data_IF_622979443627
#
_entry.id   IF_622979443627
#
_cell.length_a   1.000
_cell.length_b   1.000
_cell.length_c   1.000
_cell.angle_alpha   90.00
_cell.angle_beta   90.00
_cell.angle_gamma   90.00
#
_symmetry.space_group_name_H-M   'P 1'
#
loop_
_entity.id
_entity.type
_entity.pdbx_description
1 polymer ?
#
# COMPACT_ATOMS: atom_id res chain seq x y z
N UNK A 1 6.53 6.38 13.06
CA UNK A 1 8.00 5.55 12.79
C UNK A 1 8.24 5.17 13.93
N UNK A 2 8.84 6.96 14.46
CA UNK A 2 9.66 6.74 15.71
C UNK A 2 8.72 5.57 17.03
N UNK A 3 7.60 5.44 17.03
CA UNK A 3 7.23 4.40 18.15
C UNK A 3 7.21 3.04 17.55
N UNK A 4 6.95 3.11 16.38
CA UNK A 4 8.20 1.35 16.40
C UNK A 4 9.49 0.93 16.63
N UNK A 5 10.38 2.55 16.38
CA UNK A 5 11.47 2.15 16.42
C UNK A 5 11.93 2.53 17.92
N UNK A 6 10.99 3.37 18.70
CA UNK A 6 11.35 2.46 20.29
C UNK A 6 10.99 1.72 20.74
N UNK A 7 9.46 0.95 20.42
CA UNK A 7 9.22 -0.32 20.92
C UNK A 7 9.78 -1.64 20.32
N UNK A 8 10.91 -1.58 18.94
CA UNK A 8 11.69 -2.80 18.85
C UNK A 8 12.97 -2.29 18.29
N UNK A 9 13.40 -1.30 18.44
CA UNK A 9 14.87 -1.36 17.96
C UNK A 9 15.12 -0.59 16.71
N UNK A 10 14.77 -1.10 16.03
CA UNK A 10 15.19 -1.14 14.61
C UNK A 10 13.89 -1.79 13.90
N UNK A 11 14.20 -1.52 12.43
CA UNK A 11 13.31 -2.07 11.37
C UNK A 11 13.31 -3.41 10.84
N UNK A 12 14.68 -4.35 11.11
CA UNK A 12 14.67 -5.59 11.09
C UNK A 12 14.40 -6.40 12.09
N UNK A 13 14.22 -6.16 13.25
CA UNK A 13 13.57 -6.66 14.83
C UNK A 13 12.34 -6.17 14.35
N UNK A 14 11.86 -5.03 14.28
CA UNK A 14 10.24 -5.32 13.81
C UNK A 14 10.13 -6.04 12.86
N UNK A 15 10.49 -6.13 11.81
CA UNK A 15 10.10 -7.37 11.00
C UNK A 15 10.42 -8.66 11.12
N UNK A 16 11.04 -9.46 11.98
CA UNK A 16 11.69 -10.74 12.29
C UNK A 16 10.51 -10.81 13.66
N UNK A 17 10.21 -9.84 14.15
CA UNK A 17 9.27 -10.02 15.45
C UNK A 17 7.68 -10.24 15.33
N UNK A 18 7.73 -9.80 14.39
CA UNK A 18 6.11 -9.28 13.87
C UNK A 18 5.73 -9.90 12.34
N UNK A 19 6.72 -10.07 11.66
CA UNK A 19 6.57 -10.86 10.23
C UNK A 19 6.62 -12.63 10.67
N UNK A 20 7.61 -13.01 11.58
CA UNK A 20 7.97 -14.10 12.02
C UNK A 20 8.71 -14.67 10.25
N UNK A 21 9.02 -15.92 10.62
CA UNK A 21 10.36 -16.76 9.66
C UNK A 21 10.06 -16.36 7.88
N UNK A 22 10.79 -16.11 7.11
CA UNK A 22 10.59 -16.20 5.72
C UNK A 22 9.96 -17.82 5.09
N UNK A 23 8.94 -17.47 4.55
CA UNK A 23 8.25 -19.59 3.97
C UNK A 23 8.99 -19.35 3.02
N UNK A 24 9.31 -20.99 2.81
CA UNK A 24 9.77 -21.64 1.60
C UNK A 24 8.60 -21.35 0.70
N UNK A 25 9.06 -21.58 -0.42
CA UNK A 25 8.47 -21.30 -1.95
C UNK A 25 7.17 -22.53 -1.97
N UNK A 26 7.09 -23.87 -1.12
CA UNK A 26 6.00 -24.47 -1.09
C UNK A 26 5.06 -24.42 -0.20
N UNK A 27 5.06 -23.58 0.60
CA UNK A 27 4.70 -22.90 2.02
C UNK A 27 3.91 -22.15 1.55
N UNK A 28 4.73 -20.94 0.67
CA UNK A 28 3.58 -19.80 0.08
C UNK A 28 2.71 -19.89 -0.70
N UNK A 29 2.71 -21.19 -1.66
CA UNK A 29 2.10 -21.58 -2.60
C UNK A 29 0.36 -22.74 -2.02
N UNK A 30 1.02 -23.36 -1.09
CA UNK A 30 0.26 -23.67 -0.33
C UNK A 30 -0.82 -23.17 0.44
N UNK A 31 -0.23 -21.69 1.13
CA UNK A 31 -0.95 -20.43 1.62
C UNK A 31 -1.90 -19.64 0.41
N UNK A 32 -1.23 -19.53 -0.79
CA UNK A 32 -1.98 -19.05 -1.50
C UNK A 32 -3.20 -19.80 -2.21
N UNK A 33 -2.90 -21.27 -2.02
CA UNK A 33 -4.12 -22.00 -2.74
C UNK A 33 -5.01 -21.96 -1.53
N UNK A 34 -4.71 -22.52 -0.26
CA UNK A 34 -5.75 -22.10 0.56
C UNK A 34 -6.56 -21.00 0.87
N UNK A 35 -6.20 -19.78 0.62
CA UNK A 35 -6.48 -18.53 0.56
C UNK A 35 -7.64 -18.42 -0.83
N UNK A 36 -6.93 -18.87 -1.93
CA UNK A 36 -8.25 -18.26 -3.43
C UNK A 36 -9.35 -19.73 -3.20
N UNK A 37 -9.31 -21.29 -1.96
CA UNK A 37 -10.02 -21.74 -1.72
C UNK A 37 -10.79 -21.20 -1.10
N UNK A 38 -10.66 -19.98 0.14
CA UNK A 38 -11.28 -19.55 0.98
C UNK A 38 -12.56 -18.95 0.37
N UNK A 39 -11.52 -18.09 -0.94
CA UNK A 39 -12.31 -16.75 -1.77
C UNK A 39 -13.11 -17.49 -2.45
N UNK A 40 -13.32 -18.59 -2.71
CA UNK A 40 -14.17 -19.64 -4.02
C UNK A 40 -13.23 -18.71 -5.22
N UNK A 41 -12.24 -18.37 -5.49
CA UNK A 41 -11.34 -17.87 -6.99
C UNK A 41 -10.20 -18.46 -7.15
N UNK A 42 -10.77 -20.15 -7.28
CA UNK A 42 -9.95 -21.13 -7.57
C UNK A 42 -9.90 -21.57 -8.92
N UNK A 43 -9.00 -21.41 -9.47
CA UNK A 43 -8.60 -21.48 -11.53
C UNK A 43 -8.90 -20.17 -11.80
N UNK A 44 -9.71 -19.03 -11.35
CA UNK A 44 -9.54 -17.60 -11.68
C UNK A 44 -8.24 -16.59 -11.96
N UNK A 45 -7.57 -16.84 -10.55
CA UNK A 45 -6.65 -16.01 -10.56
C UNK A 45 -5.27 -17.04 -10.50
N UNK A 46 -4.39 -16.66 -11.33
CA UNK A 46 -2.97 -17.42 -11.99
C UNK A 46 -1.75 -17.31 -10.82
N UNK A 47 -1.21 -17.87 -9.93
CA UNK A 47 -0.23 -17.44 -8.94
C UNK A 47 1.37 -17.89 -9.07
N UNK A 48 2.07 -16.69 -9.28
CA UNK A 48 3.54 -16.12 -9.64
C UNK A 48 4.12 -16.26 -9.00
N UNK A 49 5.45 -16.98 -8.19
CA UNK A 49 6.58 -16.74 -7.46
C UNK A 49 7.57 -15.95 -8.14
N UNK A 50 8.16 -14.97 -7.56
CA UNK A 50 9.16 -14.38 -7.86
C UNK A 50 10.15 -13.98 -6.93
N UNK A 51 11.59 -13.61 -7.31
CA UNK A 51 12.73 -13.44 -5.96
C UNK A 51 13.17 -11.82 -6.79
N UNK A 52 12.21 -11.28 -7.67
CA UNK A 52 12.66 -10.35 -8.67
C UNK A 52 12.08 -8.97 -8.25
N UNK A 53 10.50 -9.19 -7.54
CA UNK A 53 9.90 -8.53 -7.57
C UNK A 53 10.37 -7.25 -6.41
N UNK A 54 10.01 -5.57 -6.95
CA UNK A 54 10.51 -4.80 -5.98
C UNK A 54 9.25 -4.67 -5.09
N UNK A 55 8.35 -4.92 -5.59
CA UNK A 55 7.24 -5.29 -4.06
C UNK A 55 6.69 -6.57 -3.45
N UNK A 56 6.06 -6.71 -2.44
CA UNK A 56 6.27 -7.96 -1.63
C UNK A 56 5.16 -8.74 -2.18
N UNK A 57 4.14 -8.11 -3.40
CA UNK A 57 3.44 -8.42 -4.44
C UNK A 57 2.37 -7.98 -5.58
N UNK A 58 2.06 -8.13 -6.34
CA UNK A 58 1.16 -7.60 -7.38
C UNK A 58 0.21 -8.34 -7.86
N UNK A 59 -1.01 -7.98 -8.30
CA UNK A 59 -2.29 -8.38 -9.09
C UNK A 59 -2.31 -7.34 -10.44
N UNK A 60 -2.13 -8.18 -11.18
CA UNK A 60 -1.74 -8.01 -12.57
C UNK A 60 -2.87 -8.75 -13.24
N UNK A 61 -3.47 -8.12 -14.85
CA UNK A 61 -4.09 -8.85 -15.85
C UNK A 61 -3.02 -9.35 -16.61
N UNK A 62 -2.83 -10.62 -16.88
CA UNK A 62 -1.69 -11.05 -17.73
C UNK A 62 -2.26 -12.31 -19.12
N UNK A 63 -2.46 -11.49 -20.13
CA UNK A 63 -2.93 -13.01 -21.19
C UNK A 63 -4.38 -12.69 -20.86
N UNK A 64 -4.92 -11.53 -20.48
CA UNK A 64 -6.13 -11.78 -20.08
C UNK A 64 -7.01 -12.78 -19.02
N UNK A 65 -5.89 -13.13 -18.18
CA UNK A 65 -5.94 -13.81 -17.32
C UNK A 65 -5.11 -13.16 -15.65
N UNK A 66 -6.30 -12.56 -14.72
CA UNK A 66 -5.91 -12.07 -13.57
C UNK A 66 -4.65 -13.18 -12.77
N UNK A 67 -3.32 -12.31 -12.34
CA UNK A 67 -2.25 -13.13 -11.97
C UNK A 67 -1.54 -12.37 -11.01
N UNK A 68 -1.58 -12.96 -9.58
CA UNK A 68 -0.98 -12.76 -8.30
C UNK A 68 0.62 -13.42 -8.51
N UNK A 69 1.49 -12.07 -8.77
CA UNK A 69 3.02 -12.40 -8.61
C UNK A 69 3.48 -11.87 -7.07
N UNK A 70 3.44 -13.21 -6.72
CA UNK A 70 4.26 -13.29 -4.94
C UNK A 70 6.07 -12.88 -5.01
N UNK A 71 6.28 -11.67 -4.30
CA UNK A 71 7.99 -11.81 -4.11
C UNK A 71 8.24 -13.02 -2.90
N UNK A 72 9.21 -13.64 -3.09
CA UNK A 72 9.46 -15.05 -2.51
C UNK A 72 9.87 -14.43 -1.02
N UNK A 73 10.97 -13.36 -1.27
CA UNK A 73 11.97 -12.71 -0.51
C UNK A 73 11.64 -11.97 0.48
N UNK A 74 9.75 -11.60 0.11
CA UNK A 74 9.42 -11.09 1.47
C UNK A 74 8.58 -11.50 2.47
N UNK A 75 8.28 -12.85 1.69
CA UNK A 75 6.94 -13.66 2.19
C UNK A 75 7.19 -14.22 3.24
N UNK A 76 6.60 -13.21 4.38
CA UNK A 76 6.69 -13.71 6.09
C UNK A 76 5.71 -14.40 6.48
N UNK A 77 5.83 -15.50 7.57
CA UNK A 77 4.83 -16.39 7.90
C UNK A 77 3.39 -15.30 8.53
N UNK A 78 3.84 -14.22 9.18
CA UNK A 78 2.66 -13.89 10.07
C UNK A 78 2.03 -12.70 8.94
N UNK A 79 2.67 -12.18 7.84
CA UNK A 79 2.31 -11.06 7.09
C UNK A 79 1.60 -11.38 5.68
N UNK A 80 1.77 -13.34 5.20
CA UNK A 80 1.30 -13.28 3.90
C UNK A 80 -0.31 -13.50 3.81
N UNK A 81 -0.79 -13.59 4.98
CA UNK A 81 -2.54 -13.58 4.99
C UNK A 81 -2.97 -12.20 4.63
N UNK A 82 -2.11 -11.52 4.89
CA UNK A 82 -2.43 -9.80 5.31
C UNK A 82 -2.44 -9.40 3.57
N UNK A 83 -1.08 -9.87 3.60
CA UNK A 83 -0.92 -9.55 1.52
C UNK A 83 -2.03 -10.22 0.79
N UNK A 84 -2.52 -11.47 1.26
CA UNK A 84 -3.83 -12.13 0.19
C UNK A 84 -4.91 -11.30 0.32
N UNK A 85 -5.26 -10.61 1.58
CA UNK A 85 -6.02 -9.58 1.84
C UNK A 85 -6.31 -8.24 0.79
N UNK A 86 -4.73 -7.95 0.68
CA UNK A 86 -4.45 -6.47 0.09
C UNK A 86 -4.78 -6.60 -1.52
N UNK A 87 -4.37 -7.89 -2.17
CA UNK A 87 -4.13 -8.50 -3.29
C UNK A 87 -5.07 -8.84 -3.71
N UNK A 88 -6.03 -10.01 -2.94
CA UNK A 88 -7.12 -10.88 -4.05
C UNK A 88 -8.25 -10.22 -3.03
N UNK A 89 -8.39 -10.49 -2.15
CA UNK A 89 -9.67 -9.49 -1.14
C UNK A 89 -9.90 -7.98 -1.34
N UNK A 90 -8.65 -7.22 -1.48
CA UNK A 90 -8.88 -5.69 -2.15
C UNK A 90 -9.46 -5.99 -3.80
N UNK A 91 -8.03 -5.77 -4.38
CA UNK A 91 -7.44 -5.52 -5.65
C UNK A 91 -8.94 -6.90 -6.75
N UNK A 92 -8.42 -7.68 -6.41
CA UNK A 92 -8.96 -8.73 -6.95
C UNK A 92 -10.61 -8.25 -7.20
N UNK A 93 -11.01 -8.63 -5.99
CA UNK A 93 -12.30 -8.46 -6.13
C UNK A 93 -13.38 -7.19 -6.21
N UNK A 94 -12.45 -6.63 -5.90
CA UNK A 94 -13.29 -5.06 -6.54
C UNK A 94 -13.02 -5.25 -7.64
N UNK A 95 -12.31 -4.94 -8.76
CA UNK A 95 -11.66 -5.70 -9.61
C UNK A 95 -13.22 -6.67 -10.37
N UNK A 96 -13.75 -7.56 -10.26
CA UNK A 96 -14.69 -8.12 -10.39
C UNK A 96 -15.50 -7.35 -10.52
N UNK A 97 -15.98 -7.12 -8.82
CA UNK A 97 -17.48 -6.40 -8.38
C UNK A 97 -17.69 -5.02 -9.49
N UNK A 98 -16.49 -4.34 -9.83
CA UNK A 98 -16.43 -2.91 -10.80
C UNK A 98 -16.58 -3.33 -12.21
N UNK A 99 -16.67 -4.79 -12.89
CA UNK A 99 -16.78 -5.12 -14.03
C UNK A 99 -17.98 -5.46 -13.87
N UNK A 100 -18.82 -5.88 -12.92
CA UNK A 100 -20.39 -5.75 -12.77
C UNK A 100 -21.34 -4.65 -12.64
N UNK A 101 -20.70 -3.49 -12.47
CA UNK A 101 -21.22 -2.22 -12.74
C UNK A 101 -21.49 -1.25 -13.76
N UNK A 102 -22.66 -0.40 -14.28
CA UNK A 102 -22.82 0.51 -15.23
C UNK A 102 -21.58 1.55 -15.22
N UNK A 103 -21.11 1.70 -14.18
CA UNK A 103 -19.80 2.81 -14.20
C UNK A 103 -17.64 1.68 -14.83
N UNK A 104 -18.32 0.53 -15.09
CA UNK A 104 -17.18 -0.14 -15.52
C UNK A 104 -16.43 0.54 -16.66
N UNK A 105 -17.09 1.38 -17.37
CA UNK A 105 -16.21 2.08 -18.87
C UNK A 105 -15.65 2.89 -18.25
N UNK A 106 -15.14 3.43 -19.32
CA UNK A 106 -14.43 4.91 -18.59
C UNK A 106 -16.30 6.26 -19.24
N UNK A 107 -16.96 5.68 -20.30
CA UNK A 107 -18.13 6.02 -20.52
C UNK A 107 -18.92 6.08 -19.71
N UNK A 108 -19.31 4.86 -18.78
CA UNK A 108 -20.22 4.72 -17.78
C UNK A 108 -19.71 5.88 -16.23
N UNK A 109 -18.22 5.78 -16.25
CA UNK A 109 -17.89 6.51 -15.21
C UNK A 109 -18.21 7.53 -15.41
N UNK A 110 -17.71 8.39 -17.00
CA UNK A 110 -18.09 10.04 -17.10
C UNK A 110 -19.81 10.08 -16.73
N UNK A 111 -20.67 9.01 -17.12
CA UNK A 111 -21.95 9.63 -17.02
C UNK A 111 -22.70 9.56 -15.43
N UNK A 112 -21.66 8.61 -14.64
CA UNK A 112 -22.25 9.06 -13.39
C UNK A 112 -21.26 9.78 -12.44
N UNK A 113 -20.67 10.77 -13.54
CA UNK A 113 -19.62 12.03 -12.60
C UNK A 113 -18.69 11.51 -12.07
N UNK A 114 -18.23 9.92 -12.24
CA UNK A 114 -16.97 9.43 -10.95
C UNK A 114 -15.77 9.50 -11.57
N UNK A 115 -14.90 10.13 -11.30
CA UNK A 115 -13.44 10.04 -11.40
C UNK A 115 -13.05 8.95 -12.01
N UNK A 116 -11.91 8.69 -12.74
CA UNK A 116 -11.37 7.54 -13.51
C UNK A 116 -10.65 6.63 -12.40
N UNK A 117 -10.03 7.31 -11.19
CA UNK A 117 -9.80 6.29 -10.53
C UNK A 117 -10.20 6.68 -8.76
N UNK A 118 -9.68 5.82 -8.37
CA UNK A 118 -10.41 5.20 -6.99
C UNK A 118 -8.83 5.71 -5.85
N UNK A 119 -8.91 6.43 -5.37
CA UNK A 119 -7.62 6.68 -4.55
C UNK A 119 -7.43 5.83 -3.28
N UNK A 120 -8.75 5.57 -3.07
CA UNK A 120 -9.49 5.10 -1.88
C UNK A 120 -8.97 3.26 -1.54
N UNK A 121 -8.42 2.61 -2.74
CA UNK A 121 -9.01 1.60 -3.23
C UNK A 121 -7.41 0.85 -2.27
N UNK A 122 -6.22 1.94 -2.62
CA UNK A 122 -5.04 1.53 -1.82
C UNK A 122 -4.59 1.71 -0.36
N UNK A 123 -5.57 2.88 -0.30
CA UNK A 123 -5.85 3.25 1.57
C UNK A 123 -6.69 1.80 1.97
N UNK A 124 -7.69 0.89 1.33
CA UNK A 124 -8.22 0.16 1.84
C UNK A 124 -7.69 -1.21 1.91
N UNK A 125 -6.65 -1.34 0.66
CA UNK A 125 -5.81 -2.58 0.58
C UNK A 125 -4.86 -2.41 1.55
N UNK A 126 -3.92 -1.61 2.23
CA UNK A 126 -3.17 -1.00 2.96
C UNK A 126 -3.64 -1.26 4.07
N UNK A 127 -5.12 -1.14 4.43
CA UNK A 127 -5.51 -0.95 5.64
C UNK A 127 -6.02 -3.10 5.93
N UNK A 128 -6.51 -3.35 4.73
CA UNK A 128 -6.50 -5.19 5.16
C UNK A 128 -5.91 -5.55 4.97
N UNK A 129 -4.27 -5.52 4.68
CA UNK A 129 -2.92 -6.32 4.92
C UNK A 129 -2.57 -6.09 6.53
N UNK A 130 -3.05 -5.20 7.27
CA UNK A 130 -2.48 -5.01 8.56
C UNK A 130 -3.75 -5.15 9.97
N UNK A 131 -4.82 -5.41 9.22
CA UNK A 131 -5.95 -5.32 10.42
C UNK A 131 -6.13 -6.70 11.13
N UNK A 132 -5.84 -7.85 10.55
CA UNK A 132 -5.91 -8.83 11.63
C UNK A 132 -4.27 -9.73 12.31
N UNK A 133 -3.45 -8.82 12.10
CA UNK A 133 -2.23 -8.86 12.63
C UNK A 133 -2.14 -8.26 14.31
N UNK A 134 -1.72 -9.19 15.13
CA UNK A 134 -1.49 -8.79 16.53
C UNK A 134 -1.48 -7.17 16.43
N UNK A 135 -0.30 -7.06 15.64
CA UNK A 135 0.26 -5.63 16.16
C UNK A 135 0.20 -4.63 14.10
N UNK A 136 -0.86 -4.12 14.20
CA UNK A 136 -1.58 -3.68 13.02
C UNK A 136 -0.56 -2.17 12.55
N UNK A 137 0.41 -2.29 12.78
CA UNK A 137 1.59 -1.06 12.19
C UNK A 137 1.56 -0.91 10.66
N UNK A 138 0.95 0.24 9.82
CA UNK A 138 1.21 0.23 8.44
C UNK A 138 2.86 0.91 8.63
N UNK A 139 4.12 0.18 8.53
CA UNK A 139 5.47 0.82 8.95
C UNK A 139 5.42 0.88 7.31
N UNK A 140 5.53 -0.06 6.42
CA UNK A 140 5.82 -0.02 4.81
C UNK A 140 5.18 1.25 4.04
N UNK A 141 3.57 1.08 4.15
CA UNK A 141 2.83 2.41 3.74
C UNK A 141 3.65 3.70 4.63
N UNK A 142 3.98 3.96 5.96
CA UNK A 142 4.62 5.27 6.46
C UNK A 142 5.59 5.59 6.08
N UNK A 143 7.02 4.57 5.47
CA UNK A 143 8.05 4.85 4.77
C UNK A 143 8.03 5.18 3.67
N UNK A 144 7.14 4.53 2.83
CA UNK A 144 6.99 4.65 1.72
C UNK A 144 6.50 6.19 1.30
N UNK A 145 5.69 6.80 2.18
CA UNK A 145 5.17 8.09 2.22
C UNK A 145 6.51 9.08 2.45
N UNK A 146 6.86 9.05 3.21
CA UNK A 146 8.09 9.27 3.89
C UNK A 146 9.33 9.98 2.54
N UNK A 147 9.85 8.68 1.85
CA UNK A 147 10.74 8.57 1.37
C UNK A 147 10.03 9.22 -0.46
N UNK A 148 8.94 9.15 -0.54
CA UNK A 148 8.36 9.93 -1.56
C UNK A 148 7.90 11.48 -1.21
N UNK A 149 7.72 12.01 0.03
CA UNK A 149 7.59 13.24 0.04
C UNK A 149 9.04 14.13 0.02
N UNK A 150 10.41 12.91 1.15
CA UNK A 150 11.56 13.68 0.49
C UNK A 150 12.04 13.15 -0.89
N UNK A 151 12.00 12.37 -1.83
CA UNK A 151 12.50 12.10 -3.04
C UNK A 151 11.97 13.72 -3.72
N UNK A 152 11.01 14.54 -3.30
CA UNK A 152 10.52 15.61 -4.23
C UNK A 152 11.67 16.51 -4.10
N UNK A 153 12.34 16.67 -3.08
CA UNK A 153 13.85 17.49 -2.08
C UNK A 153 15.11 16.94 -2.23
N UNK A 154 15.09 15.93 -2.31
CA UNK A 154 16.72 15.15 -2.50
C UNK A 154 16.74 14.49 -3.38
N UNK A 155 17.95 14.66 -3.80
CA UNK A 155 19.08 13.51 -5.22
C UNK A 155 18.93 11.82 -4.38
N UNK A 156 19.28 11.06 -5.59
CA UNK A 156 18.66 9.61 -4.66
C UNK A 156 19.50 9.58 -3.71
N UNK A 157 21.47 9.47 -3.22
CA UNK A 157 21.97 9.73 -2.79
C UNK A 157 21.92 10.23 -1.09
N UNK A 158 21.25 11.96 -1.31
CA UNK A 158 20.44 12.01 0.00
C UNK A 158 19.71 11.40 0.73
N UNK A 159 18.21 11.10 -0.72
CA UNK A 159 17.45 9.91 0.03
C UNK A 159 18.20 8.85 0.41
N UNK A 160 18.55 8.25 -0.10
CA UNK A 160 19.36 6.76 0.45
C UNK A 160 20.01 7.21 1.73
N UNK A 161 20.39 8.14 2.05
CA UNK A 161 21.28 8.74 3.78
C UNK A 161 20.52 8.98 4.45
N UNK A 162 19.10 9.63 4.26
CA UNK A 162 18.59 10.24 4.88
C UNK A 162 17.24 9.26 5.48
N UNK A 163 16.97 8.47 4.78
CA UNK A 163 16.24 7.17 5.00
C UNK A 163 16.98 5.85 6.15
N UNK A 164 18.09 6.00 6.09
CA UNK A 164 19.17 5.07 7.22
C UNK A 164 18.66 5.34 8.28
N UNK A 165 18.01 6.24 8.59
CA UNK A 165 17.65 6.86 10.43
C UNK A 165 16.53 5.75 10.35
N UNK A 166 15.37 5.45 9.37
CA UNK A 166 14.57 4.60 9.89
C UNK A 166 14.84 3.31 9.55
N UNK A 167 15.49 2.47 8.37
CA UNK A 167 16.33 0.82 8.24
C UNK A 167 17.83 1.44 7.80
N UNK A 168 18.16 0.24 8.45
CA UNK A 168 19.74 0.24 8.53
C UNK A 168 19.94 -0.91 7.19
N UNK A 169 19.40 -1.50 7.03
CA UNK A 169 19.58 -2.15 5.62
C UNK A 169 19.80 -1.71 4.52
N UNK A 170 20.81 -1.51 3.94
CA UNK A 170 21.17 -0.69 2.55
C UNK A 170 19.94 -1.33 1.14
N UNK A 171 19.58 -2.36 1.30
CA UNK A 171 19.27 -3.27 0.40
C UNK A 171 18.00 -2.90 0.59
N UNK A 172 17.29 -2.80 1.31
CA UNK A 172 15.41 -1.94 1.77
C UNK A 172 16.03 -0.55 1.21
N UNK A 173 16.99 -0.04 1.87
CA UNK A 173 16.95 1.49 1.57
C UNK A 173 17.13 1.80 0.04
N UNK A 174 18.01 0.73 -0.34
CA UNK A 174 17.82 1.40 -2.01
C UNK A 174 16.62 1.02 -2.71
N UNK A 175 15.38 -0.71 -2.09
CA UNK A 175 14.58 -0.32 -2.51
C UNK A 175 13.62 0.57 -2.08
N UNK A 176 13.47 1.31 -1.43
CA UNK A 176 12.21 2.52 -1.28
C UNK A 176 12.69 3.80 -2.00
N UNK A 177 14.33 3.73 -2.38
CA UNK A 177 14.76 5.00 -3.29
C UNK A 177 14.29 4.54 -4.97
N UNK A 178 14.18 3.31 -4.97
CA UNK A 178 13.97 3.18 -6.40
C UNK A 178 12.62 3.29 -6.87
N UNK A 179 11.98 3.04 -5.65
CA UNK A 179 10.10 3.10 -5.90
C UNK A 179 10.01 4.41 -5.34
N UNK A 180 10.15 5.48 -5.14
CA UNK A 180 10.01 7.17 -4.90
C UNK A 180 10.88 7.74 -6.25
N UNK A 181 11.99 7.04 -6.71
CA UNK A 181 12.14 7.83 -7.96
C UNK A 181 12.18 7.63 -9.11
N UNK A 182 11.08 6.35 -9.20
CA UNK A 182 10.99 5.51 -10.43
C UNK A 182 10.22 6.51 -11.33
N UNK A 183 10.70 6.18 -12.71
CA UNK A 183 10.76 6.95 -13.61
C UNK A 183 11.59 8.37 -14.31
N UNK A 184 11.95 8.91 -12.80
CA UNK A 184 13.09 9.68 -13.27
C UNK A 184 13.70 9.26 -13.67
N UNK A 185 15.00 10.42 -15.19
CA UNK A 185 15.78 10.17 -15.66
C UNK A 185 17.32 10.63 -15.35
N UNK A 186 16.86 11.70 -14.40
CA UNK A 186 18.04 11.74 -13.71
C UNK A 186 18.47 12.00 -11.90
N UNK A 187 18.28 11.47 -11.73
CA UNK A 187 18.30 10.70 -9.87
C UNK A 187 19.40 12.06 -9.34
N UNK A 188 19.68 12.47 -9.63
CA UNK A 188 20.78 13.58 -9.14
C UNK A 188 19.99 14.74 -8.37
N UNK A 189 18.97 14.84 -9.50
CA UNK A 189 17.68 16.06 -9.32
C UNK A 189 16.74 15.35 -8.26
N UNK A 190 16.18 16.63 -7.32
CA UNK A 190 14.95 16.40 -7.05
C UNK A 190 13.63 15.49 -7.46
N UNK A 191 12.82 14.55 -7.15
CA UNK A 191 12.00 13.81 -8.15
C UNK A 191 10.73 15.33 -8.01
N UNK A 192 10.55 15.41 -9.20
CA UNK A 192 8.96 16.12 -9.78
C UNK A 192 8.12 15.70 -9.67
N UNK A 193 7.15 15.79 -8.90
CA UNK A 193 5.53 15.35 -8.85
C UNK A 193 5.27 14.58 -10.57
N UNK A 194 5.21 15.33 -11.57
CA UNK A 194 5.42 15.09 -12.87
C UNK A 194 6.24 14.19 -13.50
N UNK A 195 7.40 13.67 -13.10
CA UNK A 195 8.07 13.07 -13.65
C UNK A 195 8.03 11.37 -13.19
N UNK A 196 7.30 10.96 -12.45
CA UNK A 196 6.85 9.90 -12.07
C UNK A 196 5.84 9.59 -12.60
N UNK A 197 4.84 10.58 -13.20
CA UNK A 197 3.66 10.44 -13.87
C UNK A 197 3.40 10.28 -15.67
N UNK A 198 4.18 10.97 -15.83
CA UNK A 198 4.54 11.16 -18.05
C UNK A 198 5.08 10.16 -18.56
N UNK A 199 5.94 9.22 -17.86
CA UNK A 199 6.85 8.74 -18.65
C UNK A 199 6.38 7.10 -19.10
N UNK A 200 5.32 7.10 -18.48
CA UNK A 200 4.39 5.34 -18.41
C UNK A 200 3.98 5.22 -19.83
N UNK A 201 4.00 5.75 -21.26
CA UNK A 201 3.83 5.20 -21.94
C UNK A 201 4.59 3.90 -22.59
N UNK A 202 6.13 3.44 -22.17
CA UNK A 202 6.71 2.83 -22.41
C UNK A 202 7.08 1.37 -21.60
N UNK A 203 6.78 1.04 -20.41
CA UNK A 203 6.50 -0.21 -19.65
C UNK A 203 5.16 -0.29 -18.80
N UNK A 204 4.60 -1.44 -19.65
CA UNK A 204 3.16 -2.12 -18.89
C UNK A 204 3.22 -2.52 -17.69
N UNK A 205 3.89 -2.70 -17.16
CA UNK A 205 3.88 -3.38 -15.96
C UNK A 205 4.07 -3.14 -14.57
N UNK A 206 3.04 -2.93 -13.68
CA UNK A 206 2.76 -2.43 -12.50
C UNK A 206 2.64 -0.98 -11.60
N UNK A 207 1.81 -0.05 -12.82
CA UNK A 207 1.20 1.03 -12.39
C UNK A 207 -0.07 1.35 -12.17
N UNK A 208 -1.34 0.74 -11.95
CA UNK A 208 -2.51 1.00 -11.85
C UNK A 208 -2.96 1.92 -10.49
N UNK A 209 -1.62 2.01 -9.37
CA UNK A 209 -2.10 2.38 -8.39
C UNK A 209 -1.80 3.52 -8.32
N UNK A 210 -1.44 4.64 -9.14
CA UNK A 210 -0.41 6.01 -8.97
C UNK A 210 -1.22 7.13 -10.05
N UNK A 211 -2.03 6.64 -10.91
CA UNK A 211 -2.65 7.42 -12.00
C UNK A 211 -4.03 8.36 -11.83
N UNK A 212 -4.38 8.05 -10.25
CA UNK A 212 -5.94 8.54 -9.73
C UNK A 212 -5.59 9.91 -9.47
N UNK A 213 -4.31 10.26 -8.63
CA UNK A 213 -4.15 11.52 -7.89
C UNK A 213 -4.09 12.92 -8.31
N UNK A 214 -4.43 13.08 -9.64
CA UNK A 214 -3.54 13.73 -9.91
C UNK A 214 -4.54 15.20 -11.02
N UNK A 215 -5.98 14.98 -10.63
CA UNK A 215 -7.07 15.23 -11.12
C UNK A 215 -8.13 15.98 -10.37
N UNK A 216 -7.90 16.55 -9.07
CA UNK A 216 -8.49 17.02 -7.73
C UNK A 216 -7.62 18.07 -7.34
N UNK A 217 -8.87 19.49 -7.83
CA UNK A 217 -7.84 20.79 -7.35
C UNK A 217 -8.49 20.62 -5.86
N UNK A 218 -9.11 20.19 -5.16
CA UNK A 218 -9.73 20.33 -3.74
C UNK A 218 -9.35 19.54 -2.46
N UNK A 219 -8.35 18.76 -2.32
CA UNK A 219 -8.04 17.93 -1.49
C UNK A 219 -6.17 17.22 -1.54
N UNK A 220 -5.30 18.07 -1.06
CA UNK A 220 -4.28 17.75 -1.00
C UNK A 220 -4.33 16.59 -0.65
N UNK A 221 -3.12 15.65 -1.72
CA UNK A 221 -2.78 14.56 -1.57
C UNK A 221 -1.90 14.02 -0.56
N UNK A 222 -1.18 14.86 0.17
CA UNK A 222 -0.73 14.22 1.75
C UNK A 222 -1.96 14.22 2.64
N UNK A 223 -3.05 14.31 2.79
CA UNK A 223 -4.47 15.01 3.47
C UNK A 223 -5.15 13.24 3.27
N UNK A 224 -4.83 12.70 2.29
CA UNK A 224 -5.57 11.43 2.04
C UNK A 224 -4.87 10.25 2.65
N UNK A 225 -3.51 10.19 2.76
CA UNK A 225 -2.18 9.18 2.87
C UNK A 225 -2.28 9.81 4.86
N UNK A 226 -2.35 10.96 5.01
CA UNK A 226 -2.31 11.53 6.91
C UNK A 226 -3.98 11.17 6.95
N UNK A 227 -4.81 10.46 6.57
CA UNK A 227 -6.02 10.47 7.34
C UNK A 227 -5.88 8.72 7.67
N UNK A 228 -5.28 7.86 6.91
CA UNK A 228 -5.24 6.77 6.81
C UNK A 228 -4.48 6.49 7.18
N UNK A 229 -3.26 7.15 7.86
CA UNK A 229 -2.02 7.18 8.61
C UNK A 229 -2.73 7.44 9.72
N UNK A 230 -3.03 8.72 10.06
CA UNK A 230 -4.01 9.52 11.77
C UNK A 230 -4.99 8.06 11.98
N UNK A 231 -6.34 7.56 11.17
CA UNK A 231 -7.09 6.92 12.03
C UNK A 231 -6.49 5.45 12.36
N UNK A 232 -5.76 5.13 11.94
CA UNK A 232 -4.38 3.73 12.30
C UNK A 232 -3.35 4.18 13.24
N UNK A 233 -3.07 5.29 13.50
CA UNK A 233 -2.91 5.58 14.37
C UNK A 233 -3.36 6.09 15.88
N UNK A 234 -4.50 6.31 15.62
CA UNK A 234 -5.71 6.77 16.42
C UNK A 234 -6.44 5.27 17.44
N UNK A 235 -6.38 4.31 16.41
CA UNK A 235 -6.95 2.91 16.59
C UNK A 235 -5.62 2.03 17.53
N UNK A 236 -4.26 2.58 17.28
CA UNK A 236 -2.84 1.74 17.67
C UNK A 236 -3.21 2.68 19.16
N UNK A 237 -3.36 4.11 19.16
CA UNK A 237 -3.21 4.52 20.48
C UNK A 237 -4.16 3.94 21.48
N UNK A 238 -5.51 3.73 21.01
CA UNK A 238 -6.35 2.90 21.75
C UNK A 238 -6.23 1.83 22.40
N UNK A 239 -6.03 1.10 21.38
CA UNK A 239 -5.26 -0.55 21.81
C UNK A 239 -3.92 -0.56 23.15
N UNK A 240 -3.44 0.97 23.32
CA UNK A 240 -2.37 0.88 23.84
C UNK A 240 -2.12 1.66 25.12
N UNK A 241 -3.59 2.50 25.37
CA UNK A 241 -4.13 3.11 26.42
C UNK A 241 -5.57 3.45 26.29
N UNK A 242 -5.76 3.23 27.60
CA UNK A 242 -7.30 3.06 28.10
C UNK A 242 -7.85 4.58 28.75
N UNK A 243 -7.12 5.91 28.19
CA UNK A 243 -7.73 7.16 28.64
C UNK A 243 -8.37 7.79 27.92
N UNK A 244 -9.74 8.19 28.21
CA UNK A 244 -10.15 9.11 26.98
C UNK A 244 -9.84 10.28 26.28
N UNK A 245 -9.98 10.47 25.30
CA UNK A 245 -9.30 11.48 24.45
C UNK A 245 -10.36 13.08 24.57
N UNK A 246 -10.00 13.89 24.34
CA UNK A 246 -10.69 15.62 24.62
C UNK A 246 -11.44 15.75 23.31
N UNK A 247 -11.84 14.77 22.29
CA UNK A 247 -12.85 15.34 21.38
C UNK A 247 -13.99 14.59 21.19
N UNK A 248 -14.01 13.40 21.99
CA UNK A 248 -15.15 12.48 22.21
C UNK A 248 -16.39 13.40 23.12
N UNK A 249 -16.45 14.59 22.86
CA UNK A 249 -17.99 15.40 22.97
C UNK A 249 -19.10 15.21 22.55
N UNK A 250 -20.20 14.66 22.74
CA UNK A 250 -21.43 14.22 21.51
C UNK A 250 -21.46 15.26 21.20
N UNK A 251 -22.00 15.21 19.18
CA UNK A 251 -22.62 16.58 18.67
C UNK A 251 -23.90 16.28 19.47
N UNK A 252 -24.10 18.04 19.77
CA UNK A 252 -24.87 18.71 19.68
C UNK A 252 -25.93 18.54 18.59
N UNK A 253 -26.73 18.01 18.65
CA UNK A 253 -27.88 17.78 17.73
C UNK A 253 -28.60 19.67 17.84
N UNK A 254 -28.48 20.56 16.25
CA UNK A 254 -29.05 21.63 16.32
C UNK A 254 -30.10 21.52 17.04
N UNK A 255 -30.71 22.71 17.65
CA UNK A 255 -31.72 23.29 17.90
C UNK A 255 -32.36 23.56 16.99
N UNK A 256 -33.69 22.97 16.44
CA UNK A 256 -35.05 23.75 15.43
C UNK A 256 -34.74 25.22 16.49
N UNK A 257 -34.66 26.12 15.77
CA UNK A 257 -35.21 27.17 15.58
C UNK A 257 -36.64 27.52 15.07
N UNK A 258 -37.34 27.65 16.15
CA UNK A 258 -38.82 27.83 16.36
C UNK A 258 -38.67 29.20 15.46
#
# INVERSE_FOLDING_TARGET
MECILRKFGNYENFEEVTGGSILPKSRVWAAARKYLQKENCVGEVVVCLSEELLSQAVMMVESCRPTLTINLSGARQHWLEGMFRHEIGTHYLRGVNNNLQPWSTSAGRKQYGLKPANPTEEGLASLHSVLLRKQPYLWRAALLYYTVYHAARMSFSQLFSHIAQFVQDPAVRWEYCLRAKRGQTDTSQPASPWDSCTRRRRTRTAFYTWRTAERTPSVSRPTFIIIIISLTYDRIQHLATPTPHPWEKPWETPREMK
#
